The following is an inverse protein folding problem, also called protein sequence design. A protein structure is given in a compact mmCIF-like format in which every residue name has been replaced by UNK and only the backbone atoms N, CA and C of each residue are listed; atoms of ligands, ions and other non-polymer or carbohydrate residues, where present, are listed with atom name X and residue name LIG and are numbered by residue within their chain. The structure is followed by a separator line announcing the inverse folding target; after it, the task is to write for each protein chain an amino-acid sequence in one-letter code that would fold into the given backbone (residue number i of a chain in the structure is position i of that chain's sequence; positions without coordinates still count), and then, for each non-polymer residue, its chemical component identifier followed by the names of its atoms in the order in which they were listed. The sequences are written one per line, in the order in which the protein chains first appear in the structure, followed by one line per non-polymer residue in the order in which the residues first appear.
data_IF_556238809341
#
_entry.id   IF_556238809341
#
_cell.length_a   1.000
_cell.length_b   1.000
_cell.length_c   1.000
_cell.angle_alpha   90.00
_cell.angle_beta   90.00
_cell.angle_gamma   90.00
#
_symmetry.space_group_name_H-M   'P 1'
#
loop_
_entity.id
_entity.type
_entity.pdbx_description
1 polymer ?
#
# COMPACT_ATOMS: atom_id res chain seq x y z
N UNK A 1 -40.70 49.04 -15.96
CA UNK A 1 -40.16 49.25 -16.99
C UNK A 1 -39.08 47.72 -17.13
N UNK A 2 -38.77 47.30 -18.80
CA UNK A 2 -37.93 46.40 -18.83
C UNK A 2 -36.52 47.01 -18.80
N UNK A 3 -35.53 45.88 -18.45
CA UNK A 3 -34.50 45.59 -19.68
C UNK A 3 -33.12 45.16 -18.50
N UNK A 4 -32.83 43.68 -18.88
CA UNK A 4 -31.67 42.54 -19.02
C UNK A 4 -30.39 43.38 -18.12
N UNK A 5 -29.50 42.30 -17.55
CA UNK A 5 -28.27 41.92 -17.88
C UNK A 5 -28.30 40.61 -16.82
N UNK A 6 -28.31 39.45 -17.41
CA UNK A 6 -27.73 38.69 -17.13
C UNK A 6 -26.35 38.56 -16.67
N UNK A 7 -25.90 37.80 -15.67
CA UNK A 7 -24.42 36.66 -15.59
C UNK A 7 -24.64 36.38 -14.23
N UNK A 8 -24.01 35.18 -13.96
CA UNK A 8 -24.15 33.95 -12.74
C UNK A 8 -23.05 33.35 -13.68
N UNK A 9 -21.78 32.71 -12.57
CA UNK A 9 -21.58 32.75 -10.99
C UNK A 9 -19.77 32.76 -11.47
N UNK A 10 -18.96 33.41 -10.74
CA UNK A 10 -17.77 32.66 -10.43
C UNK A 10 -17.73 31.99 -9.11
N UNK A 11 -18.11 30.51 -9.39
CA UNK A 11 -17.84 29.83 -8.01
C UNK A 11 -16.36 29.17 -8.48
N UNK A 12 -15.65 29.48 -6.90
CA UNK A 12 -14.09 28.86 -6.84
C UNK A 12 -14.00 27.37 -7.48
N UNK A 13 -13.16 27.08 -8.42
CA UNK A 13 -12.89 25.77 -8.69
C UNK A 13 -11.59 25.83 -7.64
N UNK A 14 -11.87 25.37 -6.26
CA UNK A 14 -10.66 24.83 -5.61
C UNK A 14 -10.53 23.05 -6.36
N UNK A 15 -9.50 22.75 -6.81
CA UNK A 15 -9.51 21.66 -7.52
C UNK A 15 -9.15 20.52 -6.14
N UNK A 16 -10.33 20.33 -5.34
CA UNK A 16 -10.12 19.10 -4.32
C UNK A 16 -9.73 18.11 -5.72
N UNK A 17 -8.05 17.40 -4.99
CA UNK A 17 -7.51 16.43 -5.68
C UNK A 17 -8.15 15.17 -5.58
N UNK A 18 -8.65 14.94 -6.41
CA UNK A 18 -9.43 13.48 -6.74
C UNK A 18 -8.45 12.58 -6.08
N UNK A 19 -8.69 12.06 -4.74
CA UNK A 19 -8.29 10.80 -3.88
C UNK A 19 -9.07 9.66 -5.10
N UNK A 20 -8.04 9.27 -6.38
CA UNK A 20 -8.03 8.37 -7.11
C UNK A 20 -7.76 7.31 -6.55
N UNK A 21 -9.38 6.29 -6.07
CA UNK A 21 -8.89 5.14 -5.56
C UNK A 21 -7.60 4.11 -6.17
N UNK A 22 -6.22 4.91 -5.54
CA UNK A 22 -5.15 3.84 -5.71
C UNK A 22 -5.19 2.52 -4.52
N UNK A 23 -4.67 1.25 -5.77
CA UNK A 23 -4.74 0.05 -5.30
C UNK A 23 -4.45 0.12 -4.00
N UNK A 24 -3.94 -0.80 -3.16
CA UNK A 24 -3.32 -1.07 -1.97
C UNK A 24 -2.22 -0.97 -2.80
N UNK A 25 -1.08 0.11 -2.45
CA UNK A 25 0.54 0.19 -2.83
C UNK A 25 1.28 -0.64 -2.27
N UNK A 26 1.47 -0.86 -0.88
CA UNK A 26 2.05 -1.67 -0.07
C UNK A 26 1.38 -3.10 -0.04
N UNK A 27 2.50 -3.76 -0.60
CA UNK A 27 2.20 -5.48 -0.15
C UNK A 27 3.22 -6.27 0.78
N UNK A 28 2.43 -6.63 1.51
CA UNK A 28 3.55 -7.53 2.50
C UNK A 28 3.59 -8.48 2.40
N UNK A 29 4.53 -9.63 2.20
CA UNK A 29 4.98 -10.68 2.32
C UNK A 29 5.08 -11.69 3.56
N UNK A 30 4.33 -12.69 4.14
CA UNK A 30 4.67 -13.38 4.95
C UNK A 30 3.82 -13.90 5.43
N UNK A 31 4.12 -14.60 6.61
CA UNK A 31 2.92 -15.14 7.56
C UNK A 31 1.79 -14.15 8.37
N UNK A 32 0.45 -14.28 8.72
CA UNK A 32 -0.07 -13.47 9.56
C UNK A 32 0.36 -13.80 11.23
N UNK A 33 0.58 -14.71 11.20
CA UNK A 33 0.70 -15.53 12.67
C UNK A 33 2.42 -15.15 12.85
N UNK A 34 3.11 -14.58 12.18
CA UNK A 34 4.72 -14.16 12.00
C UNK A 34 4.29 -12.65 13.29
N UNK A 35 5.37 -12.46 14.22
CA UNK A 35 5.52 -11.40 15.22
C UNK A 35 6.41 -10.48 14.58
N UNK A 36 7.24 -10.63 13.83
CA UNK A 36 7.67 -9.61 12.71
C UNK A 36 6.88 -9.14 11.35
N UNK A 37 6.09 -10.35 11.07
CA UNK A 37 5.17 -9.91 10.47
C UNK A 37 3.86 -9.10 10.50
N UNK A 38 3.41 -9.28 12.06
CA UNK A 38 2.46 -8.52 13.12
C UNK A 38 3.12 -7.07 13.27
N UNK A 39 4.44 -7.16 13.61
CA UNK A 39 5.10 -5.09 13.63
C UNK A 39 4.78 -4.63 12.30
N UNK A 40 5.06 -4.80 11.07
CA UNK A 40 5.01 -4.69 10.08
C UNK A 40 3.52 -4.06 9.64
N UNK A 41 2.39 -4.70 10.05
CA UNK A 41 1.31 -4.99 9.68
C UNK A 41 0.59 -3.50 10.62
N UNK A 42 0.95 -3.86 11.91
CA UNK A 42 0.78 -2.80 13.22
C UNK A 42 1.57 -1.09 12.86
N UNK A 43 2.37 -1.12 11.81
CA UNK A 43 3.01 0.11 12.14
C UNK A 43 2.20 0.58 10.64
N UNK A 44 1.71 0.10 9.72
CA UNK A 44 0.83 -0.01 8.27
C UNK A 44 -0.28 0.49 8.90
N UNK A 45 -1.05 -0.27 9.95
CA UNK A 45 -2.29 0.49 10.39
C UNK A 45 -2.18 1.58 11.23
N UNK A 46 -1.25 1.93 12.46
CA UNK A 46 -0.95 2.80 12.68
C UNK A 46 -0.81 3.95 12.02
N UNK A 47 0.25 3.80 10.53
CA UNK A 47 0.02 4.82 9.52
C UNK A 47 -1.09 5.31 8.71
N UNK A 48 -2.18 4.73 8.73
CA UNK A 48 -3.05 4.77 8.00
C UNK A 48 -2.97 4.66 6.68
N UNK A 49 -2.15 3.42 6.15
CA UNK A 49 -1.56 3.04 4.87
C UNK A 49 -2.22 1.65 4.08
N UNK A 50 -3.11 1.67 3.73
CA UNK A 50 -3.89 0.44 3.07
C UNK A 50 -2.93 -0.56 2.02
N UNK A 51 -2.58 -1.77 2.81
CA UNK A 51 -2.26 -2.57 2.22
C UNK A 51 -2.77 -4.29 2.51
N UNK A 52 -1.88 -4.86 1.21
CA UNK A 52 -2.14 -6.19 0.87
C UNK A 52 -1.12 -7.26 1.88
N UNK A 53 -1.79 -8.17 2.54
CA UNK A 53 -1.07 -8.94 2.99
C UNK A 53 -0.80 -10.32 2.04
N UNK A 54 -0.01 -10.59 1.21
CA UNK A 54 0.70 -11.24 0.80
C UNK A 54 0.81 -12.97 1.56
N UNK A 55 -0.04 -13.80 1.53
CA UNK A 55 0.27 -14.77 2.22
C UNK A 55 1.18 -15.70 1.24
N UNK A 56 2.08 -16.42 2.46
CA UNK A 56 3.05 -17.28 1.71
C UNK A 56 2.72 -18.61 3.02
N UNK A 57 3.14 -19.58 2.50
CA UNK A 57 3.24 -21.29 2.91
C UNK A 57 5.21 -21.60 3.68
N UNK A 58 4.95 -21.37 4.79
CA UNK A 58 6.20 -21.88 5.22
C UNK A 58 6.59 -23.40 5.12
N UNK A 59 5.88 -24.00 5.21
CA UNK A 59 5.27 -25.71 4.48
C UNK A 59 6.39 -26.38 3.21
N UNK A 60 5.71 -25.44 2.40
CA UNK A 60 6.29 -25.03 0.64
C UNK A 60 7.42 -24.70 0.90
N UNK A 61 7.81 -23.99 1.63
CA UNK A 61 8.93 -23.32 1.49
C UNK A 61 9.33 -22.06 0.68
N UNK A 62 7.85 -21.23 0.15
CA UNK A 62 8.06 -19.72 -0.73
C UNK A 62 9.22 -18.61 -0.05
N UNK A 63 9.38 -18.76 0.84
CA UNK A 63 10.64 -17.83 1.44
C UNK A 63 12.53 -18.52 0.77
N UNK A 64 11.95 -19.32 -0.30
CA UNK A 64 13.34 -20.05 -0.63
C UNK A 64 13.19 -19.93 -1.99
N UNK A 65 11.80 -19.85 -2.48
CA UNK A 65 11.39 -19.67 -3.72
C UNK A 65 12.87 -18.91 -4.73
N UNK A 66 13.61 -18.78 -5.92
CA UNK A 66 14.00 -18.05 -6.74
C UNK A 66 13.42 -16.23 -6.35
N UNK A 67 11.79 -16.64 -6.79
CA UNK A 67 11.14 -15.55 -6.61
C UNK A 67 11.27 -14.24 -5.26
N UNK A 68 11.26 -15.01 -4.42
CA UNK A 68 11.28 -14.78 -3.19
C UNK A 68 12.52 -14.24 -2.44
N UNK A 69 13.33 -14.77 -2.98
CA UNK A 69 15.14 -14.57 -2.91
C UNK A 69 15.66 -13.22 -3.09
N UNK A 70 15.14 -12.85 -4.91
CA UNK A 70 15.26 -11.90 -6.23
C UNK A 70 14.66 -10.67 -4.54
N UNK A 71 13.59 -10.35 -3.99
CA UNK A 71 13.18 -9.85 -2.93
C UNK A 71 13.90 -9.34 -1.68
N UNK A 72 14.75 -10.73 -0.67
CA UNK A 72 15.18 -10.62 0.15
C UNK A 72 15.98 -11.87 0.16
N UNK A 73 17.42 -11.79 0.02
CA UNK A 73 18.60 -12.49 -0.67
C UNK A 73 18.61 -13.70 1.05
N UNK A 74 18.12 -13.08 1.89
CA UNK A 74 18.17 -13.92 3.11
C UNK A 74 17.23 -14.88 3.63
N UNK A 75 15.60 -14.45 2.67
CA UNK A 75 14.72 -15.76 3.08
C UNK A 75 14.00 -14.99 3.78
N UNK A 76 13.61 -14.41 4.52
CA UNK A 76 12.95 -14.20 5.58
C UNK A 76 11.41 -13.22 5.62
N UNK A 77 10.79 -13.39 6.29
CA UNK A 77 9.62 -12.42 6.41
C UNK A 77 9.77 -11.22 7.76
N UNK A 78 9.08 -9.96 7.56
CA UNK A 78 8.53 -9.76 6.14
C UNK A 78 9.40 -9.08 4.94
N UNK A 79 8.59 -9.10 3.92
CA UNK A 79 8.79 -8.14 2.66
C UNK A 79 8.51 -7.38 2.79
N UNK A 80 8.07 -6.00 2.52
CA UNK A 80 7.11 -4.41 1.98
C UNK A 80 7.53 -4.40 0.81
N UNK A 81 6.83 -4.19 -0.27
CA UNK A 81 7.23 -3.39 -1.77
C UNK A 81 6.10 -2.50 -1.72
N UNK A 82 6.35 -1.18 -2.17
CA UNK A 82 5.43 0.29 -2.15
C UNK A 82 6.26 0.34 -3.67
N UNK A 83 6.02 0.00 -4.82
CA UNK A 83 5.77 0.50 -5.97
C UNK A 83 7.52 -0.47 -6.53
N UNK A 84 8.18 0.52 -6.84
CA UNK A 84 9.87 0.07 -7.17
C UNK A 84 11.05 -0.11 -5.72
N UNK A 85 10.05 0.32 -4.85
CA UNK A 85 10.57 -0.23 -3.50
C UNK A 85 10.42 -1.17 -2.62
N UNK A 86 11.37 -2.03 -2.29
CA UNK A 86 11.56 -3.23 -1.71
C UNK A 86 12.33 -2.89 0.09
N UNK A 87 12.17 -3.41 0.93
CA UNK A 87 12.35 -3.19 2.08
C UNK A 87 11.92 -4.29 2.91
N UNK A 88 13.26 -5.14 3.73
CA UNK A 88 12.79 -6.12 4.27
C UNK A 88 13.85 -6.00 5.56
N UNK A 89 13.70 -6.97 6.77
CA UNK A 89 13.46 -7.11 8.21
C UNK A 89 12.50 -6.21 9.11
N UNK A 90 12.44 -6.48 10.18
CA UNK A 90 11.35 -5.65 11.31
C UNK A 90 11.71 -5.64 12.29
#
# INVERSE_FOLDING_TARGET
EHTRTRRSPRSGSGSEQSKGAMAPAVKVYGWAMSPFVARALLCLEEAGVDYELVPMSREAGDHRQPDFLARNPFGQVPVLEDGDLTIFES
#
